data_IF_132912161905
#
_entry.id   IF_132912161905
#
_cell.length_a   1.000
_cell.length_b   1.000
_cell.length_c   1.000
_cell.angle_alpha   90.00
_cell.angle_beta   90.00
_cell.angle_gamma   90.00
#
_symmetry.space_group_name_H-M   'P 1'
#
loop_
_entity.id
_entity.type
_entity.pdbx_description
1 polymer ?
#
# COMPACT_ATOMS: atom_id res chain seq x y z
N UNK A 1 -10.95 4.65 -21.53
CA UNK A 1 -10.50 5.76 -20.97
C UNK A 1 -9.97 4.65 -19.18
N UNK A 2 -8.60 4.43 -18.84
CA UNK A 2 -8.34 4.29 -17.71
C UNK A 2 -8.94 4.61 -16.87
N UNK A 3 -9.48 4.10 -15.36
CA UNK A 3 -10.05 4.67 -14.60
C UNK A 3 -9.01 5.56 -13.30
N UNK A 4 -9.31 6.56 -13.50
CA UNK A 4 -8.56 7.93 -13.00
C UNK A 4 -8.30 8.09 -11.81
N UNK A 5 -9.59 7.30 -11.14
CA UNK A 5 -9.00 7.31 -9.92
C UNK A 5 -8.29 6.11 -9.19
N UNK A 6 -8.66 5.13 -9.70
CA UNK A 6 -7.62 4.09 -9.07
C UNK A 6 -6.24 4.36 -9.22
N UNK A 7 -6.42 5.24 -10.61
CA UNK A 7 -4.79 5.79 -10.84
C UNK A 7 -4.21 6.85 -9.90
N UNK A 8 -5.12 7.45 -10.12
CA UNK A 8 -4.65 8.80 -8.70
C UNK A 8 -4.31 8.12 -6.89
N UNK A 9 -5.16 7.10 -6.91
CA UNK A 9 -4.92 6.67 -5.45
C UNK A 9 -3.72 5.75 -5.28
N UNK A 10 -3.85 5.00 -6.65
CA UNK A 10 -2.69 4.51 -6.39
C UNK A 10 -1.14 4.82 -6.29
N UNK A 11 -1.19 6.32 -7.69
CA UNK A 11 -0.07 6.97 -7.56
C UNK A 11 0.34 7.75 -6.23
N UNK A 12 -1.08 8.15 -5.79
CA UNK A 12 -0.77 8.77 -4.25
C UNK A 12 -0.06 8.36 -3.10
N UNK A 13 -0.81 7.11 -3.17
CA UNK A 13 -0.15 6.32 -2.17
C UNK A 13 1.10 5.89 -2.18
N UNK A 14 1.84 5.20 -3.46
CA UNK A 14 3.23 5.15 -3.88
C UNK A 14 3.72 6.75 -3.40
N UNK A 15 3.43 7.82 -3.97
CA UNK A 15 3.84 9.44 -3.64
C UNK A 15 3.96 9.50 -2.03
N UNK A 16 3.08 9.50 -1.04
CA UNK A 16 3.26 9.50 0.04
C UNK A 16 3.95 8.56 0.94
N UNK A 17 4.44 6.94 0.87
CA UNK A 17 5.51 6.59 1.10
C UNK A 17 6.49 6.50 0.65
N UNK A 18 6.92 7.08 -0.78
CA UNK A 18 8.12 7.24 -0.88
C UNK A 18 8.55 8.92 -0.14
N UNK A 19 7.60 9.49 -0.31
CA UNK A 19 7.97 10.95 0.38
C UNK A 19 8.21 10.34 2.17
N UNK A 20 7.42 9.49 2.69
CA UNK A 20 7.95 9.44 4.02
C UNK A 20 9.35 8.54 4.36
N UNK A 21 9.68 7.54 3.01
CA UNK A 21 11.26 7.10 3.25
C UNK A 21 12.44 8.22 3.22
N UNK A 22 12.29 9.12 2.36
CA UNK A 22 13.13 10.22 2.49
C UNK A 22 13.33 10.81 4.33
N UNK A 23 12.39 10.87 5.05
CA UNK A 23 12.57 10.81 6.34
C UNK A 23 12.97 9.89 7.85
N UNK A 24 13.30 8.40 6.41
CA UNK A 24 13.66 7.48 7.61
C UNK A 24 15.05 6.60 6.72
N UNK A 25 15.85 7.71 6.75
CA UNK A 25 17.01 7.28 6.12
C UNK A 25 17.51 5.08 5.96
N UNK A 26 17.72 4.98 7.22
CA UNK A 26 18.16 3.48 7.24
C UNK A 26 16.67 2.72 6.75
N UNK A 27 15.84 3.13 6.27
CA UNK A 27 14.68 1.76 6.04
C UNK A 27 14.29 2.53 4.05
N UNK A 28 14.85 3.56 3.93
CA UNK A 28 14.58 4.25 2.38
C UNK A 28 14.05 2.70 1.64
N UNK A 29 15.28 1.54 1.26
CA UNK A 29 15.16 1.10 0.50
C UNK A 29 13.96 -0.21 0.24
N UNK A 30 13.95 -0.17 1.69
CA UNK A 30 12.50 -0.86 2.26
C UNK A 30 11.14 -0.59 2.32
N UNK A 31 10.92 1.13 2.08
CA UNK A 31 9.94 1.75 1.77
C UNK A 31 10.13 1.72 0.20
N UNK A 32 11.03 2.06 -0.39
CA UNK A 32 10.40 2.35 -1.78
C UNK A 32 10.20 0.67 -2.27
N UNK A 33 11.04 -0.29 -1.78
CA UNK A 33 10.50 -1.55 -2.35
C UNK A 33 9.07 -1.49 -2.00
N UNK A 34 8.22 -1.49 -1.00
CA UNK A 34 7.10 -1.49 -0.56
C UNK A 34 6.05 -0.54 -1.51
N UNK A 35 6.72 0.17 -1.43
CA UNK A 35 5.68 1.10 -2.74
C UNK A 35 5.82 0.78 -4.03
N UNK A 36 6.90 -0.17 -4.22
CA UNK A 36 6.53 -0.63 -6.00
C UNK A 36 5.27 -1.16 -6.38
N UNK A 37 4.60 -2.09 -5.18
CA UNK A 37 3.38 -3.05 -5.66
C UNK A 37 2.40 -1.78 -6.28
N UNK A 38 2.50 -0.50 -5.85
CA UNK A 38 1.25 1.00 -5.68
C UNK A 38 1.93 1.20 -7.20
N UNK A 39 3.50 1.64 -7.11
CA UNK A 39 3.59 2.00 -8.72
C UNK A 39 3.25 0.48 -9.95
N UNK A 40 3.31 -0.44 -9.75
CA UNK A 40 2.72 -1.34 -10.42
C UNK A 40 1.63 -1.14 -10.88
N UNK A 41 0.47 -0.91 -9.62
CA UNK A 41 -0.77 -0.68 -9.62
C UNK A 41 -1.06 0.40 -10.39
N UNK A 42 -0.39 1.49 -10.47
CA UNK A 42 -0.43 2.57 -11.29
C UNK A 42 -0.49 2.55 -12.71
N UNK A 43 0.74 1.64 -13.12
CA UNK A 43 1.67 1.53 -13.83
C UNK A 43 0.49 0.53 -15.00
N UNK A 44 -0.23 -0.46 -14.70
CA UNK A 44 -0.78 -1.35 -14.97
C UNK A 44 -2.53 -0.58 -15.78
N UNK A 45 -3.30 0.10 -14.63
CA UNK A 45 -3.91 0.90 -15.06
C UNK A 45 -3.75 1.88 -15.76
N UNK A 46 -2.57 2.60 -15.95
CA UNK A 46 -2.01 3.56 -17.05
C UNK A 46 -2.29 2.85 -18.58
N UNK A 47 -1.66 1.29 -18.60
CA UNK A 47 -1.61 0.92 -20.05
C UNK A 47 -3.19 -0.10 -20.29
N UNK A 48 -3.84 -0.20 -18.97
CA UNK A 48 -5.41 -0.03 -19.43
C UNK A 48 -5.80 -1.72 -18.91
N UNK A 49 -4.79 -2.47 -18.47
CA UNK A 49 -4.86 -3.67 -17.61
C UNK A 49 -5.83 -3.80 -16.54
N UNK A 50 -7.10 -2.80 -16.83
CA UNK A 50 -7.66 -3.19 -15.63
C UNK A 50 -8.30 -4.04 -14.79
N UNK A 51 -8.17 -5.57 -15.28
CA UNK A 51 -8.17 -6.38 -14.38
C UNK A 51 -7.37 -6.93 -13.48
N UNK A 52 -6.05 -6.78 -13.91
CA UNK A 52 -5.49 -7.24 -12.62
C UNK A 52 -4.95 -6.17 -11.71
N UNK A 53 -4.77 -4.85 -12.39
CA UNK A 53 -5.06 -3.41 -11.22
C UNK A 53 -5.90 -3.17 -10.25
N UNK A 54 -6.98 -3.58 -10.86
CA UNK A 54 -8.43 -3.53 -9.75
C UNK A 54 -8.39 -4.27 -8.97
N UNK A 55 -7.98 -5.43 -9.05
CA UNK A 55 -7.62 -7.37 -8.18
C UNK A 55 -6.46 -7.00 -7.27
N UNK A 56 -5.08 -6.06 -7.43
CA UNK A 56 -4.51 -5.68 -7.04
C UNK A 56 -4.73 -4.91 -5.95
N UNK A 57 -5.38 -3.83 -6.22
CA UNK A 57 -5.65 -2.42 -5.82
C UNK A 57 -6.69 -3.02 -4.39
N UNK A 58 -7.82 -4.07 -4.43
CA UNK A 58 -8.11 -4.63 -3.83
C UNK A 58 -7.85 -5.54 -2.87
N UNK A 59 -6.99 -6.73 -3.69
CA UNK A 59 -6.51 -7.55 -2.41
C UNK A 59 -5.15 -6.77 -1.79
N UNK A 60 -4.06 -6.19 -2.34
CA UNK A 60 -3.11 -5.62 -1.60
C UNK A 60 -3.01 -5.27 -0.26
N UNK A 61 -4.04 -4.31 -0.35
CA UNK A 61 -4.12 -3.22 0.93
C UNK A 61 -4.21 -3.82 2.29
N UNK A 62 -5.29 -4.95 1.70
CA UNK A 62 -6.12 -5.63 3.05
C UNK A 62 -5.10 -6.16 3.96
N UNK A 63 -4.32 -7.04 3.14
CA UNK A 63 -3.00 -7.95 3.18
C UNK A 63 -2.01 -7.22 3.98
N UNK A 64 -1.60 -5.88 3.54
CA UNK A 64 -0.73 -4.74 3.94
C UNK A 64 -1.26 -4.55 5.35
N UNK A 65 -2.35 -4.03 5.52
CA UNK A 65 -3.19 -3.91 6.66
C UNK A 65 -2.84 -4.98 7.95
N UNK A 66 -3.14 -6.31 7.19
CA UNK A 66 -2.94 -7.16 8.49
C UNK A 66 -1.90 -7.38 8.86
N UNK A 67 -0.61 -7.54 8.32
CA UNK A 67 0.87 -7.54 8.19
C UNK A 67 0.96 -6.56 9.33
N UNK A 68 0.88 -5.19 9.17
CA UNK A 68 0.88 -4.14 9.94
C UNK A 68 0.08 -3.58 11.13
N UNK A 69 -1.08 -4.85 11.07
CA UNK A 69 -1.65 -4.82 12.68
C UNK A 69 -0.87 -6.29 13.97
N UNK A 70 -0.37 -6.90 12.95
CA UNK A 70 0.44 -8.09 13.22
C UNK A 70 1.69 -7.25 14.04
N UNK A 71 2.33 -6.15 13.39
CA UNK A 71 3.41 -5.65 13.56
C UNK A 71 3.32 -4.77 14.41
N UNK A 72 2.18 -4.03 15.23
CA UNK A 72 2.04 -2.91 15.80
C UNK A 72 2.11 -1.51 14.75
N UNK A 73 2.41 -1.38 13.60
CA UNK A 73 2.46 -0.76 13.09
C UNK A 73 1.44 0.13 12.91
N UNK A 74 0.09 -0.35 12.23
CA UNK A 74 -1.14 0.31 11.83
C UNK A 74 -1.08 1.04 13.18
N UNK A 75 -1.53 0.97 14.54
CA UNK A 75 -1.88 1.92 15.48
C UNK A 75 -0.95 2.94 15.54
N UNK A 76 0.37 3.15 15.49
CA UNK A 76 1.82 3.55 15.36
C UNK A 76 1.33 5.10 14.70
N UNK A 77 0.85 4.84 13.48
CA UNK A 77 0.83 5.32 12.22
C UNK A 77 -0.35 6.35 12.06
N UNK A 78 -1.13 5.85 12.97
CA UNK A 78 -2.70 6.63 12.95
C UNK A 78 -2.65 7.43 14.23
N UNK A 79 -1.54 6.93 14.88
CA UNK A 79 -1.69 7.84 16.73
C UNK A 79 -0.24 9.25 15.84
N UNK A 80 0.66 9.03 15.29
CA UNK A 80 1.42 9.80 14.73
C UNK A 80 0.78 10.89 13.84
N UNK A 81 -0.34 10.11 13.26
CA UNK A 81 -0.86 11.19 11.99
C UNK A 81 -1.96 12.48 12.93
N UNK A 82 -2.95 11.70 14.21
CA UNK A 82 -3.59 12.21 14.82
C UNK A 82 -2.98 13.61 15.56
N UNK A 83 -2.09 12.37 16.29
CA UNK A 83 -0.88 14.08 17.13
C UNK A 83 -0.52 15.15 16.03
N UNK A 84 -0.08 14.90 14.64
CA UNK A 84 -0.14 16.23 13.70
C UNK A 84 -1.07 16.66 13.72
N UNK A 85 -2.14 16.10 13.65
CA UNK A 85 -3.17 16.99 13.01
C UNK A 85 -4.17 18.33 14.36
N UNK A 86 -3.44 17.52 15.39
CA UNK A 86 -3.99 17.95 16.52
C UNK A 86 -2.66 19.31 17.07
N UNK A 87 -1.84 19.08 16.60
CA UNK A 87 -0.74 20.01 17.07
C UNK A 87 0.48 19.72 17.63
N UNK A 88 0.57 18.39 17.76
CA UNK A 88 1.55 18.34 18.86
C UNK A 88 2.92 17.16 18.56
N UNK A 89 3.91 17.41 18.32
CA UNK A 89 5.14 17.18 17.84
C UNK A 89 4.80 15.63 17.77
N UNK A 90 5.32 15.35 16.90
CA UNK A 90 6.25 14.29 16.26
C UNK A 90 7.47 13.69 16.71
N UNK A 91 7.49 12.38 17.02
CA UNK A 91 9.14 12.49 17.11
C UNK A 91 9.69 12.59 15.66
N UNK A 92 10.94 12.48 15.46
CA UNK A 92 11.47 12.29 14.14
C UNK A 92 11.84 10.97 13.92
N UNK A 93 11.35 9.60 14.39
CA UNK A 93 11.37 8.74 14.03
C UNK A 93 10.13 8.42 13.10
N UNK A 94 9.01 8.62 13.41
CA UNK A 94 7.89 8.52 12.55
C UNK A 94 7.25 10.12 11.74
N UNK A 95 6.67 9.51 10.58
CA UNK A 95 6.19 10.13 9.90
C UNK A 95 4.45 10.71 9.92
N UNK A 96 4.13 11.37 9.77
CA UNK A 96 2.75 11.83 9.59
C UNK A 96 1.93 10.39 7.87
N UNK A 97 3.10 11.22 6.95
CA UNK A 97 2.95 10.61 5.20
C UNK A 97 2.51 9.32 5.31
N UNK A 98 3.29 8.80 6.51
CA UNK A 98 2.63 6.79 6.82
C UNK A 98 1.11 6.64 6.58
N UNK A 99 0.76 7.19 7.73
CA UNK A 99 -0.65 7.68 8.04
C UNK A 99 -1.88 8.09 6.84
N UNK A 100 -1.09 9.44 6.12
CA UNK A 100 -1.50 9.60 4.72
C UNK A 100 -1.74 8.23 3.84
N UNK A 101 -0.84 8.10 3.73
CA UNK A 101 -0.33 6.62 2.40
C UNK A 101 -1.21 5.44 2.87
N UNK A 102 -1.95 5.38 3.86
CA UNK A 102 -2.78 4.74 4.97
C UNK A 102 -4.26 4.95 4.27
N UNK A 103 -4.85 5.93 4.47
CA UNK A 103 -5.63 6.72 4.17
C UNK A 103 -5.62 6.67 2.47
N UNK A 104 -4.96 6.76 2.05
CA UNK A 104 -4.88 6.89 0.27
C UNK A 104 -4.60 5.61 -0.24
N UNK A 105 -4.49 4.22 0.66
CA UNK A 105 -4.65 2.82 0.50
C UNK A 105 -5.86 2.48 0.44
N UNK A 106 -6.81 2.98 1.57
CA UNK A 106 -8.27 2.77 2.20
C UNK A 106 -9.02 3.70 0.35
N UNK A 107 -8.90 4.34 0.10
CA UNK A 107 -9.13 5.15 -1.12
C UNK A 107 -8.87 4.11 -2.05
N UNK A 108 -7.72 3.34 -2.74
CA UNK A 108 -7.64 2.63 -3.77
C UNK A 108 -8.37 1.48 -3.41
N UNK A 109 -8.34 0.63 -2.25
CA UNK A 109 -9.59 -0.33 -1.82
C UNK A 109 -10.49 0.03 -2.46
N UNK A 110 -11.72 0.83 -1.99
CA UNK A 110 -12.74 1.27 -2.30
C UNK A 110 -13.00 1.80 -4.18
N UNK A 111 -12.22 2.80 -4.55
CA UNK A 111 -12.36 2.72 -5.38
C UNK A 111 -11.86 1.71 -7.03
N UNK A 112 -10.96 0.93 -6.70
CA UNK A 112 -10.67 -0.69 -7.20
C UNK A 112 -12.26 -1.34 -7.25
N UNK A 113 -12.45 -1.33 -5.40
CA UNK A 113 -14.02 -2.74 -5.64
C UNK A 113 -14.90 -1.88 -6.60
N UNK A 114 -14.98 -0.54 -6.44
CA UNK A 114 -16.17 -0.04 -7.34
C UNK A 114 -15.86 0.02 -8.81
N UNK A 115 -14.55 0.02 -8.62
CA UNK A 115 -14.21 0.10 -10.62
C UNK A 115 -14.56 -1.39 -11.23
N UNK A 116 -14.04 -2.25 -9.97
CA UNK A 116 -13.92 -4.09 -10.71
C UNK A 116 -15.58 -4.32 -11.11
N UNK A 117 -16.81 -3.78 -10.02
CA UNK A 117 -17.90 -4.07 -9.81
C UNK A 117 -18.55 -3.64 -11.12
N UNK A 118 -18.35 -2.03 -11.85
CA UNK A 118 -18.62 -1.44 -13.06
C UNK A 118 -18.46 -2.09 -14.43
N UNK A 119 -17.07 -2.19 -14.08
CA UNK A 119 -16.04 -2.64 -15.46
C UNK A 119 -15.76 -3.79 -15.90
N UNK A 120 -15.76 -4.93 -14.96
CA UNK A 120 -15.19 -6.04 -14.71
C UNK A 120 -16.44 -7.38 -14.93
N UNK A 121 -16.70 -7.94 -16.23
CA UNK A 121 -17.69 -9.11 -16.02
C UNK A 121 -17.38 -10.74 -15.90
N UNK A 122 -15.86 -10.56 -15.02
CA UNK A 122 -15.48 -12.06 -14.16
C UNK A 122 -15.92 -12.32 -12.96
N UNK A 123 -16.40 -12.99 -13.10
CA UNK A 123 -16.59 -13.56 -11.45
C UNK A 123 -15.50 -13.19 -10.11
N UNK A 124 -15.84 -12.40 -9.42
CA UNK A 124 -14.80 -11.98 -8.38
C UNK A 124 -13.67 -13.06 -8.03
N UNK A 125 -14.44 -13.88 -7.64
CA UNK A 125 -13.39 -15.32 -7.19
C UNK A 125 -12.62 -16.38 -8.62
N UNK A 126 -12.04 -15.51 -9.80
CA UNK A 126 -11.62 -15.87 -10.87
C UNK A 126 -10.08 -16.31 -11.01
N UNK A 127 -9.48 -16.56 -12.05
CA UNK A 127 -8.35 -16.91 -11.75
C UNK A 127 -7.33 -15.92 -11.49
N UNK A 128 -8.26 -14.37 -11.62
CA UNK A 128 -7.54 -12.96 -11.46
C UNK A 128 -7.24 -12.74 -10.22
N UNK A 129 -8.45 -13.10 -9.10
CA UNK A 129 -8.46 -13.40 -7.83
C UNK A 129 -7.21 -13.93 -7.12
N UNK A 130 -7.33 -15.53 -7.42
CA UNK A 130 -6.14 -16.18 -6.98
C UNK A 130 -4.59 -15.43 -7.72
N UNK A 131 -4.49 -15.17 -8.56
CA UNK A 131 -3.25 -14.96 -9.35
C UNK A 131 -2.61 -13.43 -8.16
N UNK A 132 -3.57 -12.23 -8.34
CA UNK A 132 -3.14 -10.80 -7.45
C UNK A 132 -2.78 -11.60 -5.68
N UNK A 133 -3.86 -12.81 -5.44
CA UNK A 133 -3.80 -13.11 -4.21
C UNK A 133 -2.30 -13.52 -3.84
N UNK A 134 -1.73 -14.57 -4.34
CA UNK A 134 -0.48 -15.39 -4.54
C UNK A 134 0.84 -14.24 -4.71
N UNK A 135 0.61 -13.39 -5.26
CA UNK A 135 1.13 -12.33 -5.74
C UNK A 135 1.58 -11.48 -4.33
N UNK A 136 0.29 -11.11 -3.58
CA UNK A 136 0.50 -10.43 -2.95
C UNK A 136 0.81 -10.98 -1.81
N UNK A 137 0.48 -12.11 -1.38
CA UNK A 137 0.83 -12.79 -0.47
C UNK A 137 2.73 -13.23 -0.41
N UNK A 138 2.96 -13.37 -1.56
CA UNK A 138 5.18 -13.60 -1.75
C UNK A 138 5.22 -12.70 -1.47
N UNK A 139 4.85 -11.20 -2.28
CA UNK A 139 5.36 -9.79 -2.27
C UNK A 139 5.57 -9.51 -0.67
N UNK A 140 4.79 -9.44 -0.07
CA UNK A 140 4.22 -9.67 1.59
C UNK A 140 5.15 -9.99 2.52
N UNK A 141 5.02 -11.48 2.35
CA UNK A 141 5.73 -12.34 2.49
C UNK A 141 7.81 -12.17 2.51
N UNK A 142 7.94 -11.37 1.32
CA UNK A 142 9.46 -11.46 1.11
C UNK A 142 9.59 -10.37 1.88
N UNK A 143 8.55 -9.33 2.12
CA UNK A 143 8.97 -7.64 2.60
C UNK A 143 9.45 -7.99 3.98
N UNK A 144 8.13 -8.95 5.03
CA UNK A 144 8.47 -9.52 6.21
C UNK A 144 9.62 -10.23 6.22
N UNK A 145 10.11 -11.05 5.85
CA UNK A 145 11.11 -11.46 6.05
C UNK A 145 12.94 -11.13 5.63
N UNK A 146 12.26 -9.67 4.69
CA UNK A 146 13.40 -8.64 4.84
C UNK A 146 13.45 -7.75 6.22
N UNK A 147 11.75 -7.71 6.39
CA UNK A 147 12.29 -6.57 7.67
C UNK A 147 12.55 -7.09 8.94
N UNK A 148 12.48 -8.44 9.08
CA UNK A 148 12.96 -9.28 10.57
C UNK A 148 14.09 -9.20 9.91
N UNK A 149 14.82 -9.28 8.73
CA UNK A 149 16.69 -9.55 8.92
C UNK A 149 17.08 -8.19 9.33
N UNK A 150 16.94 -7.42 8.62
CA UNK A 150 16.84 -5.95 8.82
C UNK A 150 16.97 -5.59 11.08
N UNK A 151 16.28 -5.62 11.53
CA UNK A 151 15.62 -6.04 12.46
C UNK A 151 16.97 -6.76 13.62
N UNK A 152 17.16 -8.15 12.55
CA UNK A 152 17.98 -8.80 13.24
C UNK A 152 19.66 -8.78 13.29
N UNK A 153 19.85 -7.61 11.85
CA UNK A 153 20.99 -7.25 11.95
C UNK A 153 21.44 -5.92 13.07
N UNK A 154 20.17 -5.40 13.36
CA UNK A 154 20.59 -4.02 14.03
C UNK A 154 20.42 -4.21 15.88
N UNK A 155 20.91 -4.98 16.46
CA UNK A 155 20.41 -5.92 17.48
C UNK A 155 21.73 -6.74 17.58
#
# INVERSE_FOLDING_TARGET
MSNRWVFLAAFLTATLMVAGAFALPPYFYFELAKSSIFIAIAVLVFFGEDRYSYMLGIIFPPIWFLVDVIAGGLRTDFEVLFRYLTGHGTSGANTPLDGFARLAAIFLFIVSLAAWRREVNERFWGKTFWACLIISLVYVGVLTVWYLKLFSAAV
#
